data_IF_956022385261
#
_entry.id   IF_956022385261
#
_cell.length_a   1.000
_cell.length_b   1.000
_cell.length_c   1.000
_cell.angle_alpha   90.00
_cell.angle_beta   90.00
_cell.angle_gamma   90.00
#
_symmetry.space_group_name_H-M   'P 1'
#
loop_
_entity.id
_entity.type
_entity.pdbx_description
1 polymer ?
#
# COMPACT_ATOMS: atom_id res chain seq x y z
N UNK A 1 30.37 20.22 20.54
CA UNK A 1 28.88 20.13 21.10
C UNK A 1 28.17 21.66 20.22
N UNK A 2 29.08 21.56 18.75
CA UNK A 2 27.73 22.82 17.75
C UNK A 2 27.03 22.00 16.83
N UNK A 3 27.43 20.73 16.41
CA UNK A 3 27.23 19.68 14.96
C UNK A 3 25.20 19.25 14.80
N UNK A 4 25.04 19.30 15.79
CA UNK A 4 23.79 18.22 15.87
C UNK A 4 22.35 18.78 15.49
N UNK A 5 22.58 20.59 15.54
CA UNK A 5 21.37 21.61 15.27
C UNK A 5 21.21 22.12 13.88
N UNK A 6 22.48 22.08 13.16
CA UNK A 6 22.16 21.77 12.14
C UNK A 6 21.59 21.04 10.97
N UNK A 7 21.56 19.94 11.45
CA UNK A 7 21.30 18.57 10.61
C UNK A 7 19.85 18.50 10.96
N UNK A 8 19.23 18.31 12.35
CA UNK A 8 18.16 17.95 12.52
C UNK A 8 17.06 18.97 12.00
N UNK A 9 17.24 20.69 11.60
CA UNK A 9 16.70 21.78 11.15
C UNK A 9 17.12 21.70 9.31
N UNK A 10 17.89 21.09 8.72
CA UNK A 10 17.81 20.73 7.46
C UNK A 10 17.14 19.29 7.23
N UNK A 11 16.68 18.61 8.24
CA UNK A 11 16.06 17.63 8.04
C UNK A 11 14.53 17.77 8.10
N UNK A 12 14.02 19.07 9.02
CA UNK A 12 12.78 19.76 9.41
C UNK A 12 12.58 20.73 7.58
N UNK A 13 13.33 21.34 7.23
CA UNK A 13 13.08 21.68 6.59
C UNK A 13 13.05 21.67 4.96
N UNK A 14 14.14 20.15 4.73
CA UNK A 14 13.96 19.55 3.75
C UNK A 14 12.29 18.11 3.88
N UNK A 15 11.81 18.17 4.78
CA UNK A 15 10.75 17.11 4.99
C UNK A 15 9.67 18.70 5.09
N UNK A 16 10.00 19.97 5.55
CA UNK A 16 8.81 20.91 5.45
C UNK A 16 8.67 21.43 3.59
N UNK A 17 10.01 21.61 3.25
CA UNK A 17 9.94 21.66 1.61
C UNK A 17 9.62 20.32 0.52
N UNK A 18 9.82 19.73 1.13
CA UNK A 18 9.09 18.25 0.14
C UNK A 18 7.98 18.11 0.49
N UNK A 19 7.20 18.54 1.76
CA UNK A 19 5.69 18.38 1.88
C UNK A 19 5.12 19.52 1.11
N UNK A 20 5.28 20.83 1.25
CA UNK A 20 5.00 21.95 0.21
C UNK A 20 5.62 21.72 -1.07
N UNK A 21 6.23 21.05 -1.62
CA UNK A 21 6.87 20.19 -2.99
C UNK A 21 5.96 18.89 -3.39
N UNK A 22 5.71 17.98 -2.59
CA UNK A 22 4.75 16.85 -2.47
C UNK A 22 3.24 16.88 -2.22
N UNK A 23 3.06 18.58 -1.78
CA UNK A 23 1.50 18.39 -1.63
C UNK A 23 1.05 18.57 -3.22
N UNK A 24 1.59 19.10 -4.28
CA UNK A 24 1.05 18.89 -5.92
C UNK A 24 1.01 17.92 -6.55
N UNK A 25 1.69 16.70 -6.07
CA UNK A 25 1.97 15.85 -6.77
C UNK A 25 2.03 14.43 -6.68
N UNK A 26 1.05 13.59 -5.86
CA UNK A 26 1.18 12.19 -5.38
C UNK A 26 -0.24 11.46 -5.76
N UNK A 27 0.65 10.20 -6.95
CA UNK A 27 -0.31 9.16 -7.20
C UNK A 27 -1.73 9.80 -7.11
N UNK A 28 -2.50 9.38 -8.97
CA UNK A 28 -3.70 9.16 -8.95
C UNK A 28 -3.70 7.21 -9.40
N UNK A 29 -2.86 6.65 -9.05
CA UNK A 29 -2.58 5.51 -9.80
C UNK A 29 -3.36 3.98 -9.75
N UNK A 30 -3.89 4.32 -8.36
CA UNK A 30 -4.81 2.90 -8.68
C UNK A 30 -6.22 3.86 -8.59
N UNK A 31 -6.69 4.79 -8.83
CA UNK A 31 -8.10 5.28 -8.83
C UNK A 31 -7.98 5.42 -10.72
N UNK A 32 -8.00 6.09 -11.11
CA UNK A 32 -7.44 6.29 -12.53
C UNK A 32 -7.26 5.00 -13.58
N UNK A 33 -6.63 4.11 -13.00
CA UNK A 33 -6.46 2.65 -13.42
C UNK A 33 -7.73 1.83 -13.37
N UNK A 34 -8.73 1.98 -12.58
CA UNK A 34 -9.86 1.66 -12.13
C UNK A 34 -11.08 2.22 -12.92
N UNK A 35 -11.01 3.48 -12.32
CA UNK A 35 -11.80 4.36 -13.60
C UNK A 35 -11.40 4.20 -14.98
N UNK A 36 -10.17 4.32 -15.70
CA UNK A 36 -9.90 3.92 -17.14
C UNK A 36 -10.63 2.69 -17.62
N UNK A 37 -10.08 1.41 -16.59
CA UNK A 37 -10.68 0.05 -16.92
C UNK A 37 -11.81 -0.47 -17.87
N UNK A 38 -12.80 0.47 -16.47
CA UNK A 38 -13.87 -0.10 -16.67
C UNK A 38 -14.57 0.83 -18.12
N UNK A 39 -14.02 2.14 -18.04
CA UNK A 39 -14.70 2.81 -19.37
C UNK A 39 -14.09 1.92 -20.81
N UNK A 40 -12.65 1.56 -20.51
CA UNK A 40 -12.42 0.25 -21.79
C UNK A 40 -12.73 -0.67 -22.19
N UNK A 41 -12.92 -1.67 -20.89
CA UNK A 41 -14.39 -2.54 -21.08
C UNK A 41 -15.59 -1.77 -21.73
N UNK A 42 -16.24 -1.27 -21.53
CA UNK A 42 -18.01 -0.64 -21.68
C UNK A 42 -17.40 0.20 -23.50
N UNK A 43 -15.93 0.30 -23.95
CA UNK A 43 -15.67 1.08 -25.31
C UNK A 43 -15.38 -0.01 -25.96
N UNK A 44 -14.87 -0.95 -25.58
CA UNK A 44 -14.57 -2.45 -26.48
C UNK A 44 -15.96 -3.60 -26.36
N UNK A 45 -16.80 -2.88 -26.07
CA UNK A 45 -18.17 -3.86 -26.12
C UNK A 45 -18.28 -4.77 -25.14
N UNK A 46 -17.09 -5.17 -24.34
CA UNK A 46 -16.74 -6.11 -23.93
C UNK A 46 -18.13 -6.53 -22.37
N UNK A 47 -18.59 -7.63 -21.99
CA UNK A 47 -19.30 -8.15 -21.07
C UNK A 47 -18.78 -7.18 -19.50
N UNK A 48 -19.76 -6.62 -18.69
CA UNK A 48 -19.50 -6.14 -17.40
C UNK A 48 -18.42 -6.58 -16.59
N UNK A 49 -18.67 -8.08 -16.80
CA UNK A 49 -18.46 -9.18 -15.64
C UNK A 49 -16.66 -9.23 -15.61
N UNK A 50 -16.63 -8.80 -16.82
CA UNK A 50 -15.09 -8.77 -17.57
C UNK A 50 -14.32 -7.50 -16.66
N UNK A 51 -14.76 -6.39 -15.78
CA UNK A 51 -14.46 -5.68 -14.81
C UNK A 51 -14.30 -6.10 -13.79
N UNK A 52 -14.64 -7.30 -13.57
CA UNK A 52 -14.67 -8.29 -12.24
C UNK A 52 -13.69 -8.95 -12.49
N UNK A 53 -13.51 -9.72 -13.62
CA UNK A 53 -11.73 -10.28 -13.40
C UNK A 53 -10.95 -9.87 -14.41
N UNK A 54 -10.66 -8.59 -14.35
CA UNK A 54 -9.75 -7.87 -14.59
C UNK A 54 -9.01 -7.49 -13.37
N UNK A 55 -10.33 -6.90 -12.33
CA UNK A 55 -10.12 -6.77 -10.83
C UNK A 55 -9.44 -8.03 -10.35
N UNK A 56 -10.21 -8.92 -10.04
CA UNK A 56 -9.25 -10.12 -9.95
C UNK A 56 -8.20 -10.89 -10.28
N UNK A 57 -7.86 -10.79 -11.46
CA UNK A 57 -6.50 -10.63 -11.97
C UNK A 57 -5.43 -9.61 -11.23
N UNK A 58 -5.63 -8.49 -11.09
CA UNK A 58 -4.80 -7.18 -10.81
C UNK A 58 -4.44 -7.75 -9.48
N UNK A 59 -5.46 -8.51 -8.42
CA UNK A 59 -5.19 -8.43 -6.99
C UNK A 59 -3.94 -9.81 -6.86
N UNK A 60 -4.89 -10.83 -8.07
CA UNK A 60 -3.97 -12.06 -7.92
C UNK A 60 -2.35 -12.02 -8.30
N UNK A 61 -1.77 -10.59 -9.05
CA UNK A 61 -0.52 -10.25 -10.02
C UNK A 61 0.13 -9.48 -9.00
N UNK A 62 -0.79 -8.34 -8.00
CA UNK A 62 0.13 -7.80 -6.79
C UNK A 62 0.12 -8.10 -5.53
N UNK A 63 -0.14 -9.44 -5.61
CA UNK A 63 0.03 -10.17 -4.33
C UNK A 63 1.30 -10.77 -4.26
N UNK A 64 2.03 -11.17 -4.79
CA UNK A 64 3.50 -11.89 -4.98
C UNK A 64 3.90 -10.37 -5.38
N UNK A 65 3.46 -9.70 -6.28
CA UNK A 65 4.45 -8.12 -6.59
C UNK A 65 4.71 -7.57 -5.09
N UNK A 66 4.10 -7.36 -3.94
CA UNK A 66 4.08 -6.18 -3.10
C UNK A 66 5.32 -7.11 -2.06
N UNK A 67 5.42 -8.61 -1.97
CA UNK A 67 6.55 -8.71 -1.41
C UNK A 67 7.71 -8.95 -2.02
N UNK A 68 7.67 -8.91 -3.21
CA UNK A 68 9.22 -9.42 -4.15
C UNK A 68 9.58 -8.05 -4.21
N UNK A 69 8.82 -7.05 -4.47
CA UNK A 69 8.63 -5.08 -4.50
C UNK A 69 9.37 -5.11 -3.25
N UNK A 70 9.19 -5.62 -1.42
CA UNK A 70 9.77 -5.44 -0.53
C UNK A 70 11.31 -5.78 -0.61
N UNK A 71 11.27 -6.79 -1.17
CA UNK A 71 12.68 -7.57 -0.63
C UNK A 71 13.37 -6.37 -1.89
N UNK A 72 13.21 -6.20 -2.97
CA UNK A 72 13.67 -5.14 -4.14
C UNK A 72 14.00 -3.77 -3.62
N UNK A 73 12.91 -3.42 -2.67
CA UNK A 73 13.32 -1.97 -1.98
C UNK A 73 14.39 -2.12 -0.87
N UNK A 74 14.21 -3.24 -0.18
CA UNK A 74 15.33 -3.48 1.21
C UNK A 74 16.84 -3.72 0.26
N UNK A 75 16.70 -4.14 -0.62
CA UNK A 75 17.81 -4.50 -1.80
C UNK A 75 18.63 -3.61 -2.71
N UNK A 76 17.75 -2.97 -3.21
CA UNK A 76 18.52 -1.81 -3.97
C UNK A 76 18.40 -0.27 -3.92
N UNK A 77 17.24 -0.14 -2.34
CA UNK A 77 16.90 1.36 -1.58
C UNK A 77 15.69 1.75 -3.12
N UNK A 78 15.21 3.02 -1.79
CA UNK A 78 14.00 3.87 -2.26
C UNK A 78 13.96 4.24 -3.62
N UNK A 79 14.86 4.88 -4.36
CA UNK A 79 15.07 5.36 -5.64
C UNK A 79 15.08 4.23 -6.18
N UNK A 80 15.45 3.17 -6.40
CA UNK A 80 14.94 2.55 -7.54
C UNK A 80 13.28 1.86 -7.06
N UNK A 81 13.23 1.68 -6.00
CA UNK A 81 11.47 1.24 -5.83
C UNK A 81 11.13 2.24 -6.62
N UNK A 82 10.99 3.56 -6.35
CA UNK A 82 10.29 4.21 -7.36
C UNK A 82 10.54 4.19 -8.67
N UNK A 83 11.90 4.16 -9.40
CA UNK A 83 11.70 3.85 -10.67
C UNK A 83 10.95 2.86 -11.00
N UNK A 84 11.18 1.51 -10.46
CA UNK A 84 10.60 0.36 -10.85
C UNK A 84 8.71 0.04 -10.69
N UNK A 85 8.36 0.89 -9.66
CA UNK A 85 6.75 0.96 -9.66
C UNK A 85 6.46 1.75 -10.12
N UNK A 86 6.95 3.43 -10.95
CA UNK A 86 6.83 4.50 -12.01
C UNK A 86 6.25 3.58 -13.35
N UNK A 87 7.78 3.19 -13.60
CA UNK A 87 8.13 2.15 -14.86
C UNK A 87 6.65 0.89 -15.41
N UNK A 88 6.54 0.10 -14.52
CA UNK A 88 5.74 -0.12 -14.32
C UNK A 88 3.95 0.12 -14.20
N UNK A 89 4.00 1.52 -13.65
CA UNK A 89 2.74 2.22 -13.70
C UNK A 89 2.51 3.00 -15.32
N UNK A 90 3.45 3.15 -16.10
CA UNK A 90 3.84 3.74 -17.22
C UNK A 90 3.43 2.79 -18.77
N UNK A 91 4.07 1.70 -18.53
CA UNK A 91 4.08 0.69 -19.02
C UNK A 91 2.40 -0.29 -19.22
N UNK A 92 1.64 -0.40 -18.05
CA UNK A 92 0.60 -0.77 -17.24
C UNK A 92 -0.38 0.25 -18.44
N UNK A 93 -0.01 2.12 -17.93
CA UNK A 93 -1.17 2.42 -18.41
C UNK A 93 -0.81 2.77 -19.88
N UNK A 94 0.18 2.64 -20.78
CA UNK A 94 0.65 2.47 -22.07
C UNK A 94 -0.38 1.90 -22.79
N UNK A 95 -0.46 0.46 -22.51
CA UNK A 95 -0.98 -0.94 -22.74
C UNK A 95 -2.27 -0.80 -22.70
N UNK A 96 -2.76 0.36 -21.50
CA UNK A 96 -3.96 0.18 -21.74
C UNK A 96 -4.34 1.13 -22.73
N UNK A 97 -3.76 2.29 -22.57
CA UNK A 97 -4.18 3.05 -23.96
C UNK A 97 -4.21 3.02 -25.25
N UNK A 98 -3.09 1.46 -25.43
CA UNK A 98 -3.11 1.15 -26.75
C UNK A 98 -4.12 -0.41 -27.04
N UNK A 99 -5.01 -0.24 -25.39
CA UNK A 99 -5.54 -1.79 -25.70
C UNK A 99 -7.21 -1.34 -27.50
N UNK A 100 -6.53 -2.40 -28.00
CA UNK A 100 -7.70 -3.15 -28.89
C UNK A 100 -8.67 -4.20 -28.43
N UNK A 101 -8.13 -4.38 -27.90
CA UNK A 101 -9.31 -5.92 -27.16
C UNK A 101 -8.72 -6.29 -26.02
N UNK A 102 -9.99 -7.48 -25.04
CA UNK A 102 -9.86 -8.07 -24.08
C UNK A 102 -8.85 -8.31 -23.57
N UNK A 103 -7.34 -9.38 -23.86
CA UNK A 103 -6.19 -9.67 -24.11
C UNK A 103 -5.35 -8.52 -23.43
N UNK A 104 -5.19 -7.40 -23.88
CA UNK A 104 -4.34 -6.44 -23.90
C UNK A 104 -4.74 -5.68 -22.42
N UNK A 105 -5.92 -5.91 -21.83
CA UNK A 105 -6.19 -5.17 -20.40
C UNK A 105 -5.72 -6.12 -19.64
N UNK A 106 -5.70 -7.60 -19.97
CA UNK A 106 -4.92 -8.48 -18.89
C UNK A 106 -3.69 -8.03 -18.81
N UNK A 107 -2.82 -8.00 -20.05
CA UNK A 107 -1.64 -7.28 -20.26
C UNK A 107 -1.40 -6.63 -19.59
N UNK A 108 -2.27 -5.30 -19.33
CA UNK A 108 -2.12 -4.14 -18.59
C UNK A 108 -1.99 -4.40 -16.87
N UNK A 109 -2.40 -5.40 -16.85
CA UNK A 109 -3.05 -5.93 -15.55
C UNK A 109 -1.47 -6.75 -15.19
N UNK A 110 -0.88 -7.34 -15.59
CA UNK A 110 0.12 -8.06 -15.88
C UNK A 110 1.26 -7.50 -15.83
N UNK A 111 1.59 -6.26 -16.25
CA UNK A 111 2.55 -5.40 -16.23
C UNK A 111 2.26 -4.34 -14.92
N UNK A 112 1.21 -4.04 -14.11
CA UNK A 112 1.01 -3.79 -12.88
C UNK A 112 1.85 -4.05 -11.82
N UNK A 113 2.50 -5.52 -12.39
CA UNK A 113 3.15 -6.02 -11.14
C UNK A 113 3.96 -5.35 -10.15
N UNK A 114 4.75 -4.42 -10.41
CA UNK A 114 5.22 -3.85 -9.84
C UNK A 114 4.75 -2.75 -9.03
N UNK A 115 3.61 -2.00 -9.32
CA UNK A 115 2.68 -0.73 -9.49
C UNK A 115 2.85 -0.36 -7.74
N UNK A 116 3.75 -0.39 -7.04
CA UNK A 116 3.65 -0.48 -5.55
C UNK A 116 4.14 1.32 -5.22
N UNK A 117 3.68 2.08 -5.25
CA UNK A 117 4.14 3.06 -5.03
C UNK A 117 3.99 3.65 -3.68
N UNK A 118 2.89 3.47 -2.77
CA UNK A 118 2.74 3.87 -1.81
C UNK A 118 3.61 2.70 -0.76
N UNK A 119 3.91 1.56 -1.57
CA UNK A 119 4.70 0.79 -0.20
C UNK A 119 6.09 1.41 -0.24
N UNK A 120 7.08 2.01 -1.58
CA UNK A 120 8.49 2.20 -1.23
C UNK A 120 8.19 3.62 -0.59
N UNK A 121 6.91 4.75 -0.62
CA UNK A 121 6.73 5.68 -0.25
C UNK A 121 6.68 5.59 1.84
N UNK A 122 5.87 4.49 1.66
CA UNK A 122 5.46 4.01 3.40
C UNK A 122 7.23 3.77 3.80
N UNK A 123 8.06 3.14 3.33
CA UNK A 123 9.60 2.55 3.51
C UNK A 123 10.08 3.71 3.61
N UNK A 124 10.35 4.45 2.76
CA UNK A 124 10.91 6.11 3.19
C UNK A 124 10.35 6.69 4.51
N UNK A 125 9.26 6.94 4.21
CA UNK A 125 8.67 7.96 5.24
C UNK A 125 9.08 7.13 7.10
N UNK A 126 8.98 5.72 7.22
CA UNK A 126 9.37 5.11 8.25
C UNK A 126 10.90 4.97 8.54
N UNK A 127 11.48 4.98 7.56
CA UNK A 127 13.41 5.19 7.80
C UNK A 127 13.67 6.28 7.63
N UNK A 128 12.84 8.14 7.64
CA UNK A 128 12.89 9.23 7.86
C UNK A 128 12.32 9.77 9.21
N UNK A 129 11.47 8.89 9.96
CA UNK A 129 10.25 9.52 10.68
C UNK A 129 10.95 8.68 12.50
N UNK A 130 10.72 9.12 13.31
CA UNK A 130 10.82 8.58 14.73
C UNK A 130 9.82 7.69 15.07
N UNK A 131 9.87 6.82 16.11
CA UNK A 131 8.78 6.01 16.39
C UNK A 131 7.51 6.32 16.83
N UNK A 132 7.35 7.77 17.46
CA UNK A 132 6.63 8.37 18.04
C UNK A 132 6.23 9.26 17.31
N UNK A 133 6.66 9.57 15.64
CA UNK A 133 6.16 10.79 15.50
C UNK A 133 5.13 9.56 13.77
N UNK A 134 5.36 8.67 13.35
CA UNK A 134 5.71 7.43 12.48
C UNK A 134 4.46 7.55 12.03
N UNK A 135 3.46 7.40 13.35
CA UNK A 135 2.06 7.20 12.57
C UNK A 135 1.42 8.59 12.06
N UNK A 136 1.78 9.50 12.28
CA UNK A 136 1.53 10.54 11.89
C UNK A 136 1.60 11.23 10.30
N UNK A 137 2.94 10.66 10.77
CA UNK A 137 3.45 11.31 9.02
C UNK A 137 2.83 9.85 7.72
N UNK A 138 2.96 8.95 8.38
CA UNK A 138 2.24 7.79 7.58
C UNK A 138 0.87 8.43 7.24
N UNK A 139 0.32 8.42 8.40
CA UNK A 139 -1.25 9.22 7.90
C UNK A 139 -1.77 10.20 7.29
N UNK A 140 -0.10 11.55 7.52
CA UNK A 140 -0.01 12.27 6.07
C UNK A 140 0.42 12.36 4.84
N UNK A 141 1.16 10.80 4.69
CA UNK A 141 1.10 9.93 3.45
C UNK A 141 0.05 9.30 2.95
N UNK A 142 -0.51 8.80 3.60
CA UNK A 142 -2.00 8.11 3.28
C UNK A 142 -3.07 9.10 2.48
N UNK A 143 -3.10 10.40 3.42
CA UNK A 143 -3.96 11.45 3.22
C UNK A 143 -4.05 11.95 1.91
N UNK A 144 -2.52 12.49 1.69
CA UNK A 144 -2.02 12.63 0.47
C UNK A 144 -1.95 11.73 -0.99
N UNK A 145 -2.34 10.56 -0.74
CA UNK A 145 -2.24 9.36 -1.59
C UNK A 145 -4.11 9.66 -1.99
N UNK A 146 -4.86 9.61 -0.82
CA UNK A 146 -5.99 10.00 -0.84
C UNK A 146 -7.02 10.84 -1.45
N UNK A 147 -6.28 12.05 -1.33
CA UNK A 147 -6.51 13.34 -2.03
C UNK A 147 -6.06 13.40 -3.73
N UNK A 148 -4.81 12.51 -3.96
CA UNK A 148 -4.78 12.07 -5.37
C UNK A 148 -5.32 11.42 -5.92
N UNK A 149 -6.13 10.23 -5.59
CA UNK A 149 -6.84 9.60 -5.49
C UNK A 149 -8.05 10.00 -6.28
N UNK A 150 -8.78 11.12 -5.55
CA UNK A 150 -9.96 11.90 -6.06
C UNK A 150 -9.96 12.82 -6.73
N UNK A 151 -8.75 13.72 -6.97
CA UNK A 151 -8.47 14.94 -8.02
C UNK A 151 -8.33 13.68 -9.31
N UNK A 152 -7.06 12.39 -9.40
CA UNK A 152 -6.89 11.60 -10.38
C UNK A 152 -7.73 11.29 -11.00
N UNK A 153 -9.33 10.42 -10.33
CA UNK A 153 -10.25 9.70 -10.72
C UNK A 153 -11.24 10.84 -11.21
N UNK A 154 -11.41 12.49 -10.98
CA UNK A 154 -12.21 13.27 -11.24
C UNK A 154 -11.37 13.56 -12.72
N UNK A 155 -10.13 13.92 -12.21
CA UNK A 155 -9.70 14.38 -13.98
C UNK A 155 -9.90 13.80 -15.09
N UNK A 156 -9.76 11.81 -14.71
CA UNK A 156 -9.68 11.02 -15.33
C UNK A 156 -10.93 10.69 -16.43
N UNK A 157 -11.70 11.28 -15.24
CA UNK A 157 -13.15 10.68 -15.48
C UNK A 157 -13.91 11.55 -16.53
N UNK A 158 -13.50 13.28 -16.59
CA UNK A 158 -13.42 14.46 -16.76
C UNK A 158 -13.48 14.43 -18.86
N UNK A 159 -11.92 13.55 -18.25
CA UNK A 159 -11.17 13.41 -19.52
C UNK A 159 -11.84 12.24 -20.40
N UNK A 160 -12.17 11.20 -19.71
CA UNK A 160 -12.44 10.26 -20.76
C UNK A 160 -14.13 10.77 -21.39
N UNK A 161 -14.86 11.13 -20.39
CA UNK A 161 -16.27 11.41 -20.77
C UNK A 161 -16.45 12.93 -21.99
N UNK A 162 -16.23 13.87 -21.19
CA UNK A 162 -16.22 15.21 -22.26
C UNK A 162 -15.44 15.42 -23.16
N UNK A 163 -13.83 14.75 -23.21
CA UNK A 163 -12.76 14.79 -24.25
C UNK A 163 -13.30 13.29 -25.45
N UNK A 164 -14.39 12.44 -24.77
CA UNK A 164 -14.61 11.40 -25.52
C UNK A 164 -14.09 10.15 -25.59
N UNK A 165 -12.80 10.58 -25.09
CA UNK A 165 -11.36 9.69 -25.43
C UNK A 165 -10.62 9.08 -23.96
N UNK A 166 -10.81 7.73 -23.75
CA UNK A 166 -10.47 7.10 -22.89
C UNK A 166 -9.23 6.80 -22.86
N UNK A 167 -8.66 6.70 -24.07
CA UNK A 167 -7.42 6.68 -24.31
C UNK A 167 -6.46 7.56 -24.06
N UNK A 168 -6.74 8.81 -24.03
CA UNK A 168 -6.64 10.24 -23.49
C UNK A 168 -6.76 9.88 -22.19
N UNK A 169 -7.51 9.69 -21.68
CA UNK A 169 -7.60 9.59 -19.76
C UNK A 169 -5.77 8.40 -19.65
N UNK A 170 -5.45 7.37 -19.87
CA UNK A 170 -5.17 6.63 -19.74
C UNK A 170 -3.70 7.24 -20.48
N UNK A 171 -3.53 8.03 -21.10
CA UNK A 171 -2.42 8.91 -21.43
C UNK A 171 -2.16 10.09 -20.49
N UNK A 172 -2.88 10.41 -19.92
CA UNK A 172 -2.81 11.46 -18.75
C UNK A 172 -2.36 11.10 -17.95
N UNK A 173 -3.01 9.56 -17.22
CA UNK A 173 -2.29 8.87 -16.70
C UNK A 173 -0.42 8.78 -16.65
N UNK A 174 0.01 8.40 -17.99
CA UNK A 174 1.01 8.04 -18.38
C UNK A 174 2.22 9.10 -17.96
N UNK A 175 1.86 10.60 -18.49
CA UNK A 175 2.28 11.95 -18.18
C UNK A 175 2.53 12.15 -16.79
N UNK A 176 1.31 12.22 -15.83
CA UNK A 176 1.33 12.00 -14.59
C UNK A 176 2.48 10.63 -13.60
N UNK A 177 2.52 9.82 -13.97
CA UNK A 177 3.84 8.80 -13.51
C UNK A 177 4.90 9.06 -14.27
N UNK A 178 5.14 9.55 -15.50
CA UNK A 178 6.44 10.07 -15.50
C UNK A 178 6.73 11.50 -15.40
N UNK A 179 5.85 12.46 -14.80
CA UNK A 179 6.51 13.57 -13.87
C UNK A 179 6.81 12.50 -12.79
N UNK A 180 5.91 12.09 -12.17
CA UNK A 180 6.33 11.71 -11.00
C UNK A 180 8.16 10.89 -10.65
N UNK A 181 7.90 9.86 -11.74
CA UNK A 181 9.22 9.27 -12.04
C UNK A 181 10.24 10.25 -11.60
N UNK A 182 9.99 11.67 -12.51
CA UNK A 182 11.31 12.53 -12.98
C UNK A 182 11.39 13.28 -11.17
N UNK A 183 10.64 13.64 -10.45
CA UNK A 183 10.54 13.95 -9.51
C UNK A 183 10.78 13.11 -8.07
N UNK A 184 10.69 11.56 -8.43
CA UNK A 184 11.30 11.23 -7.57
C UNK A 184 12.37 10.81 -7.79
N UNK A 185 13.26 11.04 -8.95
CA UNK A 185 14.53 10.27 -9.08
C UNK A 185 15.62 11.56 -9.09
N UNK A 186 15.03 13.17 -8.75
CA UNK A 186 15.77 14.12 -8.75
C UNK A 186 15.14 14.67 -6.97
N UNK A 187 14.37 14.26 -6.64
CA UNK A 187 14.09 14.96 -5.24
C UNK A 187 13.88 13.76 -4.19
N UNK A 188 14.36 12.88 -4.11
CA UNK A 188 14.16 11.76 -3.04
C UNK A 188 15.79 11.05 -3.13
N UNK A 189 16.58 10.90 -1.90
CA UNK A 189 17.41 10.30 -1.74
C UNK A 189 17.71 9.22 -1.82
N UNK A 190 18.58 8.56 -2.44
CA UNK A 190 18.98 7.12 -2.49
C UNK A 190 19.31 6.66 -0.72
N UNK A 191 18.02 5.70 -0.16
CA UNK A 191 17.83 5.50 1.01
C UNK A 191 18.26 4.28 0.66
N UNK A 192 19.15 3.33 0.99
CA UNK A 192 19.73 2.00 1.16
C UNK A 192 19.96 1.84 2.28
N UNK A 193 19.56 0.58 3.32
CA UNK A 193 19.40 0.03 4.17
C UNK A 193 20.93 -0.59 4.59
N UNK A 194 21.89 -0.30 5.16
CA UNK A 194 23.06 -0.07 5.77
C UNK A 194 24.09 -1.71 5.83
N UNK A 195 22.72 -2.09 6.26
CA UNK A 195 23.97 -3.65 6.58
C UNK A 195 23.25 -4.75 6.19
N UNK A 196 22.30 -4.35 4.90
CA UNK A 196 21.17 -5.96 4.50
C UNK A 196 22.38 -6.91 4.03
N UNK A 197 21.68 -8.40 3.65
CA UNK A 197 22.08 -8.85 2.47
C UNK A 197 21.69 -8.54 1.22
N UNK A 198 23.06 -8.39 0.40
CA UNK A 198 22.10 -8.08 -1.19
C UNK A 198 21.89 -9.09 -1.83
N UNK A 199 20.64 -9.47 -1.90
CA UNK A 199 20.40 -10.38 -3.13
C UNK A 199 21.06 -10.41 -4.61
N UNK A 200 21.52 -10.87 -5.05
CA UNK A 200 21.94 -10.41 -6.64
C UNK A 200 21.30 -11.47 -7.57
N UNK A 201 20.47 -12.07 -6.88
CA UNK A 201 19.86 -13.38 -8.14
C UNK A 201 18.45 -13.46 -7.76
N UNK A 202 18.12 -13.51 -9.03
CA UNK A 202 16.03 -13.60 -8.99
C UNK A 202 16.44 -14.95 -8.05
N UNK A 203 16.33 -16.31 -7.94
CA UNK A 203 16.22 -17.36 -7.39
C UNK A 203 16.32 -16.93 -6.24
N UNK A 204 16.90 -16.05 -5.70
CA UNK A 204 17.13 -16.02 -3.98
C UNK A 204 16.27 -15.42 -3.31
N UNK A 205 15.92 -13.89 -4.39
CA UNK A 205 14.78 -13.07 -3.92
C UNK A 205 13.56 -14.00 -4.09
N UNK A 206 12.91 -14.90 -5.06
CA UNK A 206 11.86 -15.47 -4.68
C UNK A 206 12.06 -16.56 -3.80
N UNK A 207 13.17 -17.29 -3.99
CA UNK A 207 13.36 -18.24 -2.79
C UNK A 207 13.02 -17.85 -0.86
N UNK A 208 13.88 -16.14 -0.54
CA UNK A 208 13.24 -15.31 0.30
C UNK A 208 11.41 -15.26 0.16
N UNK A 209 11.15 -14.65 -0.86
CA UNK A 209 9.62 -14.47 -0.46
C UNK A 209 8.61 -15.60 -0.33
N UNK A 210 9.56 -16.92 -0.89
CA UNK A 210 8.18 -18.29 -0.70
C UNK A 210 8.97 -18.66 0.55
N UNK A 211 10.12 -18.24 1.39
CA UNK A 211 10.34 -18.88 2.74
C UNK A 211 9.06 -17.76 3.55
N UNK A 212 9.26 -16.48 3.46
CA UNK A 212 8.59 -15.53 3.88
C UNK A 212 6.85 -16.18 4.11
N UNK A 213 6.43 -16.46 2.85
CA UNK A 213 5.24 -17.16 2.80
C UNK A 213 4.74 -18.15 3.38
N UNK A 214 5.90 -19.39 3.57
CA UNK A 214 5.71 -20.76 3.94
C UNK A 214 5.76 -20.44 5.65
N UNK A 215 6.34 -19.42 6.08
CA UNK A 215 7.15 -18.94 8.14
C UNK A 215 5.27 -18.35 8.11
N UNK A 216 4.84 -17.17 7.50
CA UNK A 216 3.58 -16.97 7.72
C UNK A 216 2.80 -17.92 7.73
N UNK A 217 2.42 -19.00 6.84
CA UNK A 217 1.46 -19.73 6.58
C UNK A 217 1.82 -20.73 8.07
N UNK A 218 3.17 -21.03 8.29
CA UNK A 218 3.21 -21.76 9.21
C UNK A 218 2.86 -21.47 10.71
N UNK A 219 3.20 -20.02 11.64
CA UNK A 219 3.34 -19.70 12.53
C UNK A 219 1.69 -19.09 12.46
N UNK A 220 0.73 -19.27 11.85
CA UNK A 220 -0.55 -19.15 11.75
C UNK A 220 -1.32 -19.62 13.09
N UNK A 221 -0.87 -20.30 13.85
CA UNK A 221 -1.17 -20.92 15.33
C UNK A 221 -1.12 -19.48 16.23
N UNK A 222 -0.24 -18.71 16.23
CA UNK A 222 -0.10 -18.15 17.18
C UNK A 222 -0.26 -16.52 15.64
N UNK A 223 -0.04 -16.43 15.54
CA UNK A 223 -0.10 -15.65 14.63
C UNK A 223 -1.52 -15.67 13.92
N UNK A 224 -2.17 -16.52 14.01
CA UNK A 224 -3.93 -16.43 13.67
C UNK A 224 -4.81 -15.64 14.71
N UNK A 225 -4.03 -15.58 15.81
CA UNK A 225 -5.16 -14.45 16.48
C UNK A 225 -4.84 -13.04 16.16
N UNK A 226 -4.20 -12.43 15.53
CA UNK A 226 -3.23 -11.42 14.77
C UNK A 226 -3.92 -11.53 13.31
N UNK A 227 -3.60 -12.74 12.96
CA UNK A 227 -4.18 -13.01 11.31
C UNK A 227 -6.19 -13.04 11.46
N UNK A 228 -6.69 -13.71 12.23
CA UNK A 228 -8.15 -13.51 12.74
C UNK A 228 -8.32 -12.07 13.39
N UNK A 229 -7.50 -11.57 13.92
CA UNK A 229 -8.02 -10.06 14.75
C UNK A 229 -7.86 -9.31 12.84
N UNK A 230 -6.90 -9.35 11.97
CA UNK A 230 -7.21 -8.90 10.68
C UNK A 230 -7.78 -9.13 9.82
N UNK A 231 -8.26 -10.19 9.71
CA UNK A 231 -9.37 -11.03 8.85
C UNK A 231 -10.62 -10.48 9.43
N UNK A 232 -10.68 -10.92 10.63
CA UNK A 232 -12.59 -10.13 11.43
C UNK A 232 -11.87 -8.30 11.12
N UNK A 233 -11.29 -7.60 11.04
CA UNK A 233 -10.75 -6.38 10.95
C UNK A 233 -10.75 -6.26 9.30
N UNK A 234 -10.08 -6.53 8.36
CA UNK A 234 -10.34 -6.43 7.65
C UNK A 234 -11.72 -6.39 6.80
N UNK A 235 -12.58 -7.35 6.98
CA UNK A 235 -14.08 -8.23 6.88
C UNK A 235 -14.93 -6.95 7.25
N UNK A 236 -15.14 -6.20 8.44
CA UNK A 236 -15.60 -5.03 9.07
C UNK A 236 -15.20 -3.81 8.52
N UNK A 237 -14.06 -3.38 8.36
CA UNK A 237 -13.65 -2.08 7.76
C UNK A 237 -13.50 -2.21 5.60
N UNK A 238 -14.11 -3.16 5.58
CA UNK A 238 -14.36 -3.43 3.94
C UNK A 238 -16.17 -2.63 4.19
N UNK A 239 -16.64 -3.46 4.88
CA UNK A 239 -18.23 -2.83 5.05
C UNK A 239 -18.44 -1.27 5.45
N UNK A 240 -17.70 -0.89 6.47
CA UNK A 240 -17.74 0.43 6.82
C UNK A 240 -16.69 1.29 6.74
N UNK A 241 -16.09 2.84 6.17
CA UNK A 241 -14.45 3.23 6.09
C UNK A 241 -14.14 3.48 7.10
N UNK A 242 -13.25 2.79 8.04
CA UNK A 242 -12.42 3.47 8.79
C UNK A 242 -10.89 2.61 8.50
N UNK A 243 -10.86 2.09 7.63
CA UNK A 243 -9.77 0.81 7.05
C UNK A 243 -8.20 1.56 6.95
N UNK A 244 -8.29 2.86 6.26
CA UNK A 244 -7.10 3.97 6.26
C UNK A 244 -6.55 4.24 7.83
N UNK A 245 -7.07 4.44 8.87
CA UNK A 245 -6.45 5.07 10.08
C UNK A 245 -5.90 3.65 10.47
N UNK A 246 -6.52 2.37 10.39
CA UNK A 246 -6.06 1.14 10.88
C UNK A 246 -4.77 0.48 9.92
N UNK A 247 -4.97 0.42 8.89
CA UNK A 247 -4.00 0.40 7.93
C UNK A 247 -2.59 1.49 8.08
N UNK A 248 -3.01 2.47 8.47
CA UNK A 248 -1.74 3.11 9.35
C UNK A 248 -1.39 3.04 10.78
N UNK A 249 -2.00 3.10 11.43
CA UNK A 249 -1.59 2.78 12.74
C UNK A 249 -0.83 1.24 12.64
N UNK A 250 -1.35 -0.09 12.33
CA UNK A 250 -0.81 -1.44 11.95
C UNK A 250 0.54 -1.22 11.00
N UNK A 251 0.44 -0.12 10.45
CA UNK A 251 2.05 -0.09 9.67
C UNK A 251 2.70 0.25 10.47
N UNK A 252 2.49 1.87 11.36
CA UNK A 252 3.06 2.18 11.91
C UNK A 252 4.15 1.26 13.09
N UNK A 253 3.27 0.43 13.94
CA UNK A 253 3.57 -0.67 14.84
C UNK A 253 4.45 -1.86 14.28
N UNK A 254 4.52 -2.25 12.96
CA UNK A 254 5.07 -3.39 12.86
C UNK A 254 6.61 -2.36 12.40
N UNK A 255 6.47 -1.42 11.29
CA UNK A 255 7.82 -0.42 11.21
C UNK A 255 8.72 -0.32 12.35
N UNK A 256 8.20 0.09 13.68
CA UNK A 256 8.75 0.33 14.44
C UNK A 256 9.68 -1.09 15.31
N UNK A 257 8.92 -2.22 15.28
CA UNK A 257 9.41 -3.45 15.49
C UNK A 257 10.61 -4.35 14.85
N UNK A 258 10.65 -3.80 13.57
CA UNK A 258 11.52 -4.22 12.64
C UNK A 258 12.79 -3.41 12.18
N UNK A 259 14.00 -4.13 11.92
CA UNK A 259 15.06 -3.37 11.51
C UNK A 259 15.40 -3.01 10.31
N UNK A 260 15.86 -1.90 10.15
CA UNK A 260 15.95 -1.48 8.82
C UNK A 260 15.93 -1.89 7.44
N UNK A 261 16.92 -2.85 7.77
CA UNK A 261 16.92 -3.63 6.48
C UNK A 261 15.97 -4.70 5.64
N UNK A 262 14.48 -4.57 6.84
CA UNK A 262 13.79 -5.13 6.13
C UNK A 262 11.93 -4.90 6.58
N UNK A 263 12.25 -3.39 6.25
CA UNK A 263 11.10 -2.35 6.68
C UNK A 263 10.22 -2.43 5.32
N UNK A 264 11.04 -2.58 4.52
CA UNK A 264 10.34 -2.40 3.08
C UNK A 264 9.37 -3.89 2.40
N UNK A 265 10.06 -4.70 2.93
CA UNK A 265 9.81 -6.34 3.06
C UNK A 265 8.18 -6.88 3.81
N UNK A 266 8.67 -5.92 4.84
CA UNK A 266 7.62 -6.23 6.19
C UNK A 266 6.17 -5.70 5.89
N UNK A 267 6.45 -4.05 5.01
CA UNK A 267 5.47 -3.34 4.28
C UNK A 267 4.92 -4.23 3.15
N UNK A 268 5.45 -4.62 2.57
CA UNK A 268 5.26 -5.30 1.60
C UNK A 268 4.10 -6.78 1.96
N UNK A 269 4.88 -7.30 3.01
CA UNK A 269 3.94 -8.67 3.16
C UNK A 269 2.43 -8.11 3.98
N UNK A 270 2.42 -7.25 4.48
CA UNK A 270 1.48 -6.38 5.22
C UNK A 270 0.18 -5.79 4.16
N UNK A 271 0.72 -5.44 2.87
CA UNK A 271 -0.07 -4.70 1.62
C UNK A 271 -0.25 -6.31 0.80
N UNK A 272 0.35 -7.01 0.99
CA UNK A 272 -0.27 -8.72 0.53
C UNK A 272 -1.02 -8.89 0.76
N UNK A 273 -1.32 -9.24 2.37
CA UNK A 273 -2.31 -9.50 3.20
C UNK A 273 -3.90 -9.09 3.25
N UNK A 274 -3.86 -7.48 3.20
CA UNK A 274 -4.65 -6.25 2.80
C UNK A 274 -4.89 -6.78 1.31
N UNK A 275 -4.54 -6.81 0.12
CA UNK A 275 -4.86 -7.33 -0.87
C UNK A 275 -5.87 -8.65 -1.06
N UNK A 276 -5.06 -9.60 -0.65
CA UNK A 276 -5.69 -11.02 -0.15
C UNK A 276 -6.82 -10.73 0.40
N UNK A 277 -7.38 -10.20 1.28
CA UNK A 277 -8.18 -9.97 2.51
C UNK A 277 -9.15 -8.86 1.65
N UNK A 278 -8.88 -8.00 0.61
CA UNK A 278 -9.79 -7.29 0.04
C UNK A 278 -10.29 -7.96 -1.77
N UNK A 279 -9.56 -8.79 -1.47
CA UNK A 279 -10.22 -9.91 -2.41
C UNK A 279 -11.50 -10.95 -2.01
N UNK A 280 -11.10 -10.98 -0.98
CA UNK A 280 -12.31 -12.07 -0.05
C UNK A 280 -12.91 -11.67 0.37
N UNK A 281 -13.16 -10.70 1.06
CA UNK A 281 -13.74 -9.60 2.07
C UNK A 281 -15.17 -9.45 0.88
N UNK A 282 -15.01 -9.00 -0.12
CA UNK A 282 -16.51 -8.65 -0.77
C UNK A 282 -17.60 -9.90 -0.61
N UNK A 283 -16.71 -10.94 -1.02
CA UNK A 283 -17.70 -12.09 -1.35
C UNK A 283 -18.40 -12.62 0.05
N UNK A 284 -17.47 -12.47 0.85
CA UNK A 284 -17.67 -12.99 1.94
C UNK A 284 -18.69 -11.94 2.99
N UNK A 285 -18.75 -10.82 2.38
CA UNK A 285 -19.41 -9.52 2.74
C UNK A 285 -21.00 -9.08 1.94
N UNK A 286 -21.42 -10.03 1.01
CA UNK A 286 -22.28 -10.42 -0.14
C UNK A 286 -22.84 -11.78 0.59
N UNK A 287 -21.92 -12.61 0.64
CA UNK A 287 -22.61 -13.88 1.44
C UNK A 287 -23.51 -13.56 2.91
N UNK A 288 -22.48 -12.41 3.47
CA UNK A 288 -23.38 -12.50 4.86
C UNK A 288 -24.55 -11.53 4.89
N UNK A 289 -24.52 -10.70 3.96
CA UNK A 289 -25.62 -9.61 3.57
C UNK A 289 -26.99 -10.08 2.52
N UNK A 290 -26.51 -11.44 1.95
CA UNK A 290 -27.55 -12.13 1.67
C UNK A 290 -28.39 -13.20 2.42
N UNK A 291 -27.76 -13.34 3.78
CA UNK A 291 -28.54 -14.13 4.51
C UNK A 291 -29.02 -12.98 6.37
N UNK A 292 -28.34 -12.41 6.48
CA UNK A 292 -28.53 -11.62 7.51
C UNK A 292 -29.35 -10.18 7.29
N UNK A 293 -28.79 -9.63 6.16
CA UNK A 293 -29.74 -8.51 5.75
C UNK A 293 -28.34 -7.34 6.35
N UNK A 294 -28.62 -5.91 5.84
CA UNK A 294 -27.94 -5.07 6.17
C UNK A 294 -27.63 -4.38 7.44
N UNK A 295 -28.58 -4.72 8.28
CA UNK A 295 -28.70 -4.39 9.70
C UNK A 295 -27.56 -5.31 10.36
N UNK A 296 -27.73 -6.68 9.86
CA UNK A 296 -26.64 -7.58 10.91
C UNK A 296 -25.18 -7.31 10.75
N UNK A 297 -24.72 -6.46 9.49
CA UNK A 297 -23.43 -6.93 8.66
C UNK A 297 -23.06 -5.53 9.22
N UNK A 298 -23.97 -4.58 9.46
CA UNK A 298 -23.50 -2.65 10.44
C UNK A 298 -22.81 -3.41 11.80
N UNK A 299 -24.08 -4.05 12.68
CA UNK A 299 -23.79 -4.85 14.16
C UNK A 299 -22.53 -5.32 14.31
N UNK A 300 -22.44 -6.41 12.99
CA UNK A 300 -20.30 -6.99 13.10
C UNK A 300 -19.86 -5.92 13.05
N UNK A 301 -20.00 -5.19 11.99
CA UNK A 301 -19.20 -3.66 12.10
C UNK A 301 -18.64 -3.10 13.49
N UNK A 302 -19.88 -3.06 14.18
CA UNK A 302 -19.73 -2.00 15.34
C UNK A 302 -19.62 -2.64 16.45
N UNK A 303 -19.71 -3.85 16.73
CA UNK A 303 -19.29 -4.75 17.68
C UNK A 303 -17.58 -4.68 17.78
N UNK A 304 -17.40 -5.48 16.31
CA UNK A 304 -15.47 -5.64 16.01
C UNK A 304 -14.87 -4.37 15.87
N UNK A 305 -15.45 -3.21 15.70
CA UNK A 305 -14.74 -1.98 15.74
C UNK A 305 -14.46 -1.79 17.72
N UNK A 306 -15.40 -1.97 18.48
CA UNK A 306 -15.53 -1.92 19.86
C UNK A 306 -14.61 -3.03 20.15
N UNK A 307 -14.33 -4.20 19.95
CA UNK A 307 -13.24 -5.19 20.43
C UNK A 307 -11.99 -4.40 20.08
N UNK A 308 -11.90 -4.20 18.61
CA UNK A 308 -10.32 -3.40 18.56
C UNK A 308 -10.12 -2.72 19.61
N UNK A 309 -11.30 -1.45 19.75
CA UNK A 309 -11.18 -0.38 20.37
C UNK A 309 -10.97 -0.43 21.86
N UNK A 310 -11.23 -2.08 22.75
CA UNK A 310 -11.10 -2.46 23.89
C UNK A 310 -9.54 -3.27 23.66
N UNK A 311 -9.16 -3.68 22.94
CA UNK A 311 -7.67 -4.42 22.66
C UNK A 311 -6.54 -3.83 22.80
N UNK A 312 -6.58 -2.73 21.82
CA UNK A 312 -5.24 -1.70 21.19
C UNK A 312 -5.62 0.21 22.02
N UNK A 313 -6.84 -0.27 22.60
CA UNK A 313 -7.31 1.53 23.51
C UNK A 313 -7.19 1.42 24.78
N UNK A 314 -6.75 0.38 25.47
CA UNK A 314 -6.34 -0.19 26.76
C UNK A 314 -5.18 0.97 27.45
N UNK A 315 -5.22 1.82 27.83
CA UNK A 315 -3.22 2.55 28.42
C UNK A 315 -2.55 1.22 28.78
N UNK A 316 -1.26 1.42 28.36
CA UNK A 316 -0.47 0.90 28.82
C UNK A 316 -0.08 0.40 29.96
N UNK A 317 -0.67 1.19 31.22
CA UNK A 317 -1.24 1.02 32.85
C UNK A 317 -1.53 0.06 32.79
N UNK A 318 -3.10 -0.55 32.13
CA UNK A 318 -3.34 -1.40 32.77
C UNK A 318 -3.28 -2.94 32.26
N UNK A 319 -2.20 -3.01 31.26
CA UNK A 319 -1.68 -4.67 31.23
C UNK A 319 -1.22 -5.44 32.36
N UNK A 320 -1.32 -6.31 32.54
CA UNK A 320 0.23 -7.12 33.71
C UNK A 320 1.24 -7.24 32.90
N UNK A 321 2.26 -6.74 34.13
CA UNK A 321 3.56 -6.50 33.41
C UNK A 321 3.90 -8.16 32.96
N UNK A 322 3.36 -9.26 32.97
CA UNK A 322 3.73 -10.20 32.82
C UNK A 322 3.31 -10.57 31.01
N UNK A 323 3.27 -9.57 30.22
CA UNK A 323 3.11 -10.14 28.91
C UNK A 323 4.35 -9.64 28.27
N UNK A 324 4.79 -10.57 27.71
CA UNK A 324 6.38 -10.43 27.05
C UNK A 324 6.03 -9.64 25.95
N UNK A 325 5.23 -8.94 24.99
CA UNK A 325 4.71 -8.58 23.93
C UNK A 325 4.61 -6.51 24.36
N UNK A 326 4.56 -6.52 25.86
CA UNK A 326 4.18 -4.97 26.43
C UNK A 326 5.21 -4.26 27.06
N UNK A 327 6.27 -5.74 27.62
CA UNK A 327 8.04 -5.33 28.40
C UNK A 327 8.83 -4.97 27.52
N UNK A 328 8.56 -5.27 26.07
CA UNK A 328 9.42 -4.63 25.03
C UNK A 328 8.87 -3.00 24.10
N UNK A 329 7.29 -2.45 24.70
CA UNK A 329 7.08 -1.38 24.10
C UNK A 329 7.83 -0.36 25.07
N UNK A 330 8.20 -0.71 26.68
CA UNK A 330 8.11 0.00 27.71
C UNK A 330 10.21 -0.18 28.03
N UNK A 331 10.60 -0.85 27.01
CA UNK A 331 11.91 -0.50 26.48
C UNK A 331 12.29 0.41 25.99
N UNK A 332 12.96 1.82 25.89
CA UNK A 332 13.53 2.93 25.97
C UNK A 332 14.49 2.49 25.06
N UNK A 333 14.78 2.77 23.95
CA UNK A 333 15.63 2.69 22.66
C UNK A 333 16.78 2.27 23.73
N UNK A 334 17.89 1.34 23.03
CA UNK A 334 19.58 1.77 23.57
C UNK A 334 19.89 2.85 22.96
N UNK A 335 20.54 3.62 23.87
CA UNK A 335 21.00 5.28 23.76
C UNK A 335 22.41 4.85 22.45
#
# INVERSE_FOLDING_TARGET
MADTCTTTDRVRSFVARSAHTLDHFKQPDFAAAHVCLLLFVLALNLPITVVGYLRSAAFGVQIPGAIIFGILCDTYGSRFGFLLAFASCILSFLTTAAAIGQWMLYLSVVLSFFMHGLQVSSQVVSLRTSASERAFHLGLLTLSYGIGLVIGGLAGGFIALELRSNRMAALFSVVLSGAALVVSQLAIPAIVPTSGERYETATEIFGRAALLLKDTLKHTKSSLLLLFFFLGFAIVTSLVNPSALNFVAIMSLMTTRVTENEVATVIGLNDASFTLLNTICPSLGLWLYSIAGLHAVFLLCLVWSGVVAVVFGVPSALYPKSYPLLSALDAHPPE
#
